data_IF_375813403518
#
_entry.id   IF_375813403518
#
_cell.length_a   1.000
_cell.length_b   1.000
_cell.length_c   1.000
_cell.angle_alpha   90.00
_cell.angle_beta   90.00
_cell.angle_gamma   90.00
#
_symmetry.space_group_name_H-M   'P 1'
#
loop_
_entity.id
_entity.type
_entity.pdbx_description
1 polymer ?
#
# COMPACT_ATOMS: atom_id res chain seq x y z
N UNK A 1 11.57 0.80 -6.87
CA UNK A 1 11.71 -0.73 -6.37
C UNK A 1 11.18 -0.76 -4.88
N UNK A 2 10.14 -1.74 -4.91
CA UNK A 2 9.93 -2.02 -3.23
C UNK A 2 10.22 -3.10 -2.34
N UNK A 3 11.12 -3.61 -3.36
CA UNK A 3 12.08 -4.71 -2.66
C UNK A 3 13.17 -3.70 -1.97
N UNK A 4 13.39 -2.75 -2.72
CA UNK A 4 14.92 -2.20 -2.05
C UNK A 4 14.50 -1.29 -1.25
N UNK A 5 13.26 -0.49 -1.33
CA UNK A 5 12.80 0.31 0.06
C UNK A 5 12.43 -0.89 1.08
N UNK A 6 12.15 -1.95 1.43
CA UNK A 6 11.93 -3.05 2.22
C UNK A 6 13.54 -3.55 2.57
N UNK A 7 14.26 -3.68 2.06
CA UNK A 7 16.00 -4.10 2.43
C UNK A 7 16.37 -3.21 3.09
N UNK A 8 16.23 -1.95 2.84
CA UNK A 8 17.36 -0.53 3.08
C UNK A 8 16.36 -0.03 4.71
N UNK A 9 15.31 -0.48 5.23
CA UNK A 9 14.65 -0.35 6.38
C UNK A 9 15.63 -0.86 7.78
N UNK A 10 15.58 0.04 8.76
CA UNK A 10 16.31 -0.80 9.92
C UNK A 10 15.89 -1.96 10.07
N UNK A 11 16.19 -2.76 11.19
CA UNK A 11 15.72 -4.42 11.82
C UNK A 11 14.51 -3.93 12.19
N UNK A 12 14.88 -3.13 13.71
CA UNK A 12 13.35 -2.42 13.97
C UNK A 12 11.78 -2.63 13.40
N UNK A 13 12.20 -1.83 12.00
CA UNK A 13 11.31 -1.03 11.03
C UNK A 13 10.57 -2.20 10.18
N UNK A 14 11.67 -3.32 9.81
CA UNK A 14 11.41 -4.48 9.06
C UNK A 14 10.18 -5.59 10.02
N UNK A 15 10.94 -5.56 11.39
CA UNK A 15 10.24 -6.34 12.17
C UNK A 15 8.87 -6.27 12.45
N UNK A 16 8.96 -4.72 12.92
CA UNK A 16 7.16 -4.15 13.11
C UNK A 16 6.62 -3.83 11.33
N UNK A 17 6.93 -4.00 10.99
CA UNK A 17 6.56 -3.67 9.22
C UNK A 17 5.41 -5.29 8.60
N UNK A 18 6.55 -5.75 8.82
CA UNK A 18 6.42 -7.05 8.82
C UNK A 18 4.51 -8.11 9.64
N UNK A 19 4.81 -7.70 11.00
CA UNK A 19 3.45 -8.06 11.63
C UNK A 19 2.47 -6.75 11.33
N UNK A 20 2.33 -6.03 10.32
CA UNK A 20 1.37 -5.28 10.20
C UNK A 20 0.47 -5.50 9.09
N UNK A 21 -0.73 -4.88 9.29
CA UNK A 21 -1.45 -4.76 7.74
C UNK A 21 -2.12 -3.75 7.37
N UNK A 22 -2.59 -3.12 6.28
CA UNK A 22 -3.01 -2.11 6.13
C UNK A 22 -4.49 -2.05 5.23
N UNK A 23 -4.95 -1.10 5.33
CA UNK A 23 -6.29 -0.89 4.76
C UNK A 23 -6.12 0.19 3.62
N UNK A 24 -6.17 -0.65 2.57
CA UNK A 24 -6.73 -0.03 0.81
C UNK A 24 -8.12 0.35 0.42
N UNK A 25 -8.24 1.46 -0.18
CA UNK A 25 -9.48 2.01 -1.04
C UNK A 25 -9.30 2.03 -2.61
N UNK A 26 -10.47 2.24 -3.30
CA UNK A 26 -10.17 2.26 -4.90
C UNK A 26 -11.00 4.18 -4.40
N UNK A 27 -10.49 5.48 -3.73
CA UNK A 27 -11.55 6.06 -3.87
C UNK A 27 -10.62 7.02 -5.26
N UNK A 28 -9.40 6.55 -5.39
CA UNK A 28 -8.96 7.16 -6.80
C UNK A 28 -9.54 7.29 -7.84
N UNK A 29 -9.92 5.96 -7.62
CA UNK A 29 -10.90 5.59 -8.90
C UNK A 29 -12.51 6.16 -8.60
N UNK A 30 -12.82 6.94 -7.52
CA UNK A 30 -14.23 7.19 -7.06
C UNK A 30 -15.22 5.98 -7.12
N UNK A 31 -14.73 4.83 -6.25
CA UNK A 31 -15.03 3.88 -5.81
C UNK A 31 -14.88 3.55 -4.39
N UNK A 32 -15.13 4.86 -3.41
CA UNK A 32 -14.09 3.91 -1.98
C UNK A 32 -14.84 3.10 -1.08
N UNK A 33 -15.80 2.49 -1.47
CA UNK A 33 -16.42 1.36 -0.69
C UNK A 33 -15.80 -0.02 -1.38
N UNK A 34 -14.60 -0.26 -2.54
CA UNK A 34 -14.24 -1.09 -2.77
C UNK A 34 -12.55 -0.80 -2.01
N UNK A 35 -12.64 -1.55 -0.77
CA UNK A 35 -11.92 -1.83 0.63
C UNK A 35 -11.40 -3.29 0.31
N UNK A 36 -10.03 -3.22 0.88
CA UNK A 36 -9.44 -4.65 1.06
C UNK A 36 -8.52 -4.26 1.89
N UNK A 37 -7.80 -5.47 2.83
CA UNK A 37 -6.74 -5.30 3.71
C UNK A 37 -5.26 -6.33 3.18
N UNK A 38 -4.75 -5.77 2.90
CA UNK A 38 -3.33 -6.26 2.53
C UNK A 38 -2.01 -6.29 3.99
N UNK A 39 -1.15 -6.73 3.65
CA UNK A 39 -0.24 -6.64 4.85
C UNK A 39 0.80 -5.45 4.04
N UNK A 40 1.05 -4.91 5.37
CA UNK A 40 2.21 -3.94 4.61
C UNK A 40 3.58 -4.38 4.13
N UNK A 41 4.08 -5.73 4.65
CA UNK A 41 5.12 -6.52 3.61
C UNK A 41 4.55 -7.75 2.78
N UNK A 42 4.50 -7.47 1.61
CA UNK A 42 4.33 -8.62 0.75
C UNK A 42 4.98 -9.27 0.71
N UNK A 43 4.96 -10.48 0.21
CA UNK A 43 5.83 -11.59 -0.09
C UNK A 43 5.54 -11.93 -1.52
N UNK A 44 6.19 -11.98 -2.57
CA UNK A 44 6.37 -12.56 -3.77
C UNK A 44 6.62 -13.51 -4.29
N UNK A 45 5.30 -13.92 -5.04
CA UNK A 45 4.81 -15.67 -5.00
C UNK A 45 5.88 -16.38 -5.94
N UNK A 46 6.72 -15.51 -6.72
CA UNK A 46 7.49 -16.56 -7.41
C UNK A 46 8.91 -16.30 -6.77
N UNK A 47 9.41 -15.00 -6.48
CA UNK A 47 11.15 -14.64 -6.14
C UNK A 47 11.15 -14.38 -4.55
N UNK A 48 9.54 -15.01 -3.64
CA UNK A 48 9.90 -15.15 -2.32
C UNK A 48 10.43 -13.94 -1.66
N UNK A 49 10.67 -12.64 -2.21
CA UNK A 49 11.20 -11.49 -1.91
C UNK A 49 10.12 -10.97 -1.31
N UNK A 50 10.33 -9.85 0.07
CA UNK A 50 9.54 -9.10 0.74
C UNK A 50 9.56 -7.62 -0.10
N UNK A 51 8.26 -7.02 -0.42
CA UNK A 51 8.26 -5.70 -0.93
C UNK A 51 7.37 -5.20 0.30
N UNK A 52 7.89 -3.60 0.49
CA UNK A 52 7.08 -2.64 1.41
C UNK A 52 5.93 -2.20 0.40
N UNK A 53 4.46 -2.86 0.91
CA UNK A 53 3.42 -2.45 -0.23
C UNK A 53 2.56 -1.60 0.55
N UNK A 54 2.92 -0.61 0.75
CA UNK A 54 2.17 0.85 0.66
C UNK A 54 2.49 1.62 0.03
N UNK A 55 1.45 2.35 -0.49
CA UNK A 55 1.32 3.72 -1.51
C UNK A 55 0.12 4.78 -0.92
N UNK A 56 1.10 5.89 -1.83
CA UNK A 56 0.17 7.30 -1.22
C UNK A 56 -1.14 7.10 -2.01
N UNK A 57 -1.78 6.88 -2.65
CA UNK A 57 -2.69 6.33 -3.71
C UNK A 57 -3.82 5.27 -2.87
N UNK A 58 -3.60 4.70 -2.91
CA UNK A 58 -4.70 3.86 -2.32
C UNK A 58 -4.08 3.31 -0.83
N UNK A 59 -3.32 3.47 -0.14
CA UNK A 59 -3.22 2.93 1.64
C UNK A 59 -3.55 4.11 2.54
N UNK A 60 -4.98 3.49 3.18
CA UNK A 60 -5.54 4.78 4.33
C UNK A 60 -4.90 4.84 5.45
N UNK A 61 -5.11 3.23 5.83
CA UNK A 61 -5.10 2.97 7.69
C UNK A 61 -3.75 1.87 7.94
N UNK A 62 -3.38 1.97 9.03
CA UNK A 62 -2.45 0.60 9.49
C UNK A 62 -3.46 0.06 10.37
N UNK A 63 -4.02 -1.42 9.78
CA UNK A 63 -5.52 -1.81 10.93
C UNK A 63 -5.02 -2.27 12.82
N UNK A 64 -3.99 -2.08 13.03
CA UNK A 64 -3.41 -2.51 14.05
C UNK A 64 -2.90 -1.21 15.01
N UNK A 65 -2.81 -0.14 14.61
CA UNK A 65 -2.57 1.03 15.20
C UNK A 65 -3.50 2.43 15.24
N UNK A 66 -3.64 3.15 16.70
CA UNK A 66 -4.49 3.97 16.35
C UNK A 66 -4.36 5.06 15.23
N UNK A 67 -5.60 6.22 14.94
CA UNK A 67 -5.09 6.91 14.03
C UNK A 67 -3.73 7.64 13.84
N UNK A 68 -3.40 8.62 15.12
CA UNK A 68 -2.31 9.21 14.87
C UNK A 68 -0.97 8.28 14.89
N UNK A 69 -1.10 7.04 15.35
CA UNK A 69 0.57 6.59 14.99
C UNK A 69 0.69 5.82 13.37
N UNK A 70 -0.97 5.08 13.01
CA UNK A 70 -1.39 5.01 11.56
C UNK A 70 -0.90 6.14 10.19
N UNK A 71 -1.09 7.37 10.88
CA UNK A 71 -0.85 8.56 10.09
C UNK A 71 0.62 8.54 9.86
N UNK A 72 1.28 9.08 11.10
CA UNK A 72 2.63 9.00 11.25
C UNK A 72 3.71 7.94 10.35
N UNK A 73 3.46 6.84 10.56
CA UNK A 73 3.87 5.45 9.94
C UNK A 73 3.70 5.59 8.11
N UNK A 74 2.57 5.56 8.08
CA UNK A 74 2.03 5.46 6.68
C UNK A 74 3.00 7.32 6.29
N UNK A 75 2.87 7.98 6.64
CA UNK A 75 3.57 9.31 6.04
C UNK A 75 4.95 9.20 5.89
N UNK A 76 5.58 8.15 6.70
CA UNK A 76 6.97 8.03 7.01
C UNK A 76 7.36 6.99 5.37
N UNK A 77 6.61 5.81 5.99
CA UNK A 77 6.44 4.90 4.63
C UNK A 77 6.70 5.14 3.07
N UNK A 78 5.55 5.60 2.79
CA UNK A 78 4.76 6.15 1.52
C UNK A 78 5.67 7.20 0.93
N UNK A 79 6.65 8.16 1.89
CA UNK A 79 7.94 8.93 1.72
C UNK A 79 9.40 8.30 1.35
N UNK A 80 8.86 7.03 2.24
CA UNK A 80 10.44 6.07 2.24
C UNK A 80 10.09 4.97 0.49
N UNK A 81 9.45 4.51 0.33
CA UNK A 81 9.22 4.32 -1.23
C UNK A 81 9.65 5.35 -1.89
N UNK A 82 8.87 6.63 -2.00
CA UNK A 82 9.60 7.21 -3.29
C UNK A 82 10.81 7.66 -3.66
N UNK A 83 11.71 7.33 -2.23
CA UNK A 83 13.40 8.33 -2.23
C UNK A 83 13.60 8.08 -3.03
N UNK A 84 14.54 8.80 -4.03
CA UNK A 84 15.48 8.92 -5.32
C UNK A 84 16.22 7.43 -5.43
N UNK A 85 16.62 6.72 -3.94
CA UNK A 85 17.74 5.83 -4.28
C UNK A 85 16.90 4.20 -4.61
N UNK A 86 15.64 4.53 -4.55
CA UNK A 86 14.86 3.20 -5.11
C UNK A 86 14.27 3.39 -6.09
N UNK A 87 14.24 4.38 -6.99
CA UNK A 87 13.47 4.54 -8.26
C UNK A 87 14.28 5.28 -9.40
N UNK A 88 13.52 4.66 -10.34
CA UNK A 88 14.34 5.53 -12.00
C UNK A 88 13.27 6.45 -12.62
N UNK A 89 13.97 7.00 -13.38
CA UNK A 89 13.40 8.62 -14.35
C UNK A 89 13.27 7.32 -15.49
N UNK A 90 12.31 7.50 -16.39
CA UNK A 90 12.39 6.64 -17.53
C UNK A 90 11.62 7.94 -18.74
N UNK A 91 11.85 8.10 -19.69
CA UNK A 91 11.71 9.43 -20.43
C UNK A 91 11.40 8.38 -21.73
N UNK A 92 9.84 8.49 -21.76
CA UNK A 92 9.36 7.71 -22.88
C UNK A 92 9.64 8.46 -24.37
N UNK A 93 9.90 7.18 -25.66
CA UNK A 93 10.08 7.58 -26.64
C UNK A 93 8.74 6.77 -27.59
N UNK A 94 8.64 7.66 -28.92
CA UNK A 94 7.71 6.48 -29.67
C UNK A 94 7.89 5.03 -29.97
N UNK A 95 7.12 4.15 -29.68
CA UNK A 95 7.83 2.74 -29.82
C UNK A 95 7.95 2.38 -28.58
N UNK A 96 8.27 2.61 -27.43
CA UNK A 96 8.82 2.36 -26.69
C UNK A 96 7.59 1.39 -26.11
N UNK A 97 7.79 0.37 -25.29
CA UNK A 97 7.26 -0.75 -24.82
C UNK A 97 7.73 -0.86 -22.71
N UNK A 98 7.03 -0.51 -22.13
CA UNK A 98 7.29 -0.79 -21.05
C UNK A 98 6.70 -1.96 -20.09
N UNK A 99 7.45 -2.67 -19.78
CA UNK A 99 6.67 -4.20 -19.12
C UNK A 99 7.64 -3.73 -17.34
N UNK A 100 6.73 -3.87 -16.50
CA UNK A 100 6.77 -3.67 -15.00
C UNK A 100 6.18 -4.94 -13.98
N UNK A 101 6.16 -5.43 -12.97
CA UNK A 101 5.07 -6.16 -12.06
C UNK A 101 5.09 -5.30 -10.97
N UNK A 102 3.64 -4.89 -10.99
CA UNK A 102 3.05 -4.12 -9.81
C UNK A 102 2.97 -4.93 -8.67
N UNK A 103 3.10 -6.09 -8.15
CA UNK A 103 3.37 -6.84 -7.06
C UNK A 103 4.97 -6.18 -6.36
N UNK A 104 6.18 -5.47 -6.96
CA UNK A 104 7.43 -5.36 -6.10
C UNK A 104 7.73 -3.77 -6.69
N UNK A 105 6.62 -3.13 -7.41
CA UNK A 105 7.16 -2.29 -8.05
C UNK A 105 5.86 -0.90 -7.74
N UNK A 106 5.98 0.45 -7.69
CA UNK A 106 5.30 1.33 -8.22
C UNK A 106 5.89 2.50 -8.97
N UNK A 107 4.97 2.75 -9.60
CA UNK A 107 5.36 4.02 -11.01
C UNK A 107 4.18 5.41 -10.75
N UNK A 108 4.66 6.29 -11.41
CA UNK A 108 3.11 7.40 -11.43
C UNK A 108 3.66 7.90 -12.72
N UNK A 109 3.13 8.84 -13.51
CA UNK A 109 3.57 9.93 -14.56
C UNK A 109 3.81 10.89 -14.24
N UNK A 110 5.22 10.99 -14.54
CA UNK A 110 5.19 12.49 -14.15
C UNK A 110 4.64 13.90 -15.18
N UNK A 111 3.58 15.01 -14.99
CA UNK A 111 2.98 15.75 -16.03
C UNK A 111 3.68 17.04 -15.98
N UNK A 112 5.23 16.59 -16.75
CA UNK A 112 5.57 17.35 -17.36
C UNK A 112 6.33 17.27 -18.53
N UNK A 113 4.59 17.12 -19.68
CA UNK A 113 4.39 17.81 -21.30
C UNK A 113 3.58 18.61 -21.05
N UNK A 114 3.71 19.10 -22.49
CA UNK A 114 2.75 20.11 -23.00
C UNK A 114 2.18 19.74 -24.16
N UNK A 115 2.42 18.47 -24.71
CA UNK A 115 1.70 18.12 -26.20
C UNK A 115 0.84 16.78 -25.84
N UNK A 116 0.06 16.08 -26.17
CA UNK A 116 -0.81 15.12 -26.50
C UNK A 116 0.01 13.88 -26.63
N UNK A 117 -0.65 13.21 -25.47
CA UNK A 117 0.02 11.70 -24.52
C UNK A 117 -0.43 11.04 -24.54
N UNK A 118 -0.53 9.63 -25.30
CA UNK A 118 -1.47 8.66 -25.53
C UNK A 118 -0.71 7.43 -25.21
N UNK A 119 -0.82 6.92 -23.72
CA UNK A 119 0.03 5.40 -23.57
C UNK A 119 -1.05 4.25 -23.08
N UNK A 120 -1.22 3.04 -23.95
CA UNK A 120 -2.02 2.33 -23.65
C UNK A 120 -1.29 1.41 -22.97
N UNK A 121 -1.86 0.65 -22.32
CA UNK A 121 -2.10 -0.23 -21.02
C UNK A 121 -2.94 -1.44 -21.10
N UNK A 122 -2.01 -2.55 -20.61
CA UNK A 122 -2.91 -4.04 -20.29
C UNK A 122 -1.95 -4.12 -19.17
N UNK A 123 -3.05 -4.79 -18.26
CA UNK A 123 -2.69 -5.47 -16.85
C UNK A 123 -3.08 -6.71 -16.35
N UNK A 124 -2.23 -7.62 -16.85
CA UNK A 124 -2.66 -8.92 -16.56
C UNK A 124 -3.26 -8.66 -14.94
N UNK A 125 -3.64 -9.83 -14.72
CA UNK A 125 -4.29 -10.22 -12.93
C UNK A 125 -3.45 -10.71 -12.54
N UNK A 126 -3.12 -10.16 -11.20
CA UNK A 126 -2.25 -10.86 -10.58
C UNK A 126 -2.87 -12.20 -9.30
N UNK A 127 -1.67 -12.83 -8.94
CA UNK A 127 -2.33 -13.79 -7.32
C UNK A 127 -2.84 -12.75 -6.15
N UNK A 128 -3.12 -13.64 -5.44
CA UNK A 128 -3.97 -13.07 -3.47
C UNK A 128 -2.23 -12.67 -3.24
N UNK A 129 -2.62 -12.07 -2.43
CA UNK A 129 -1.32 -10.53 -1.73
C UNK A 129 -1.10 -11.62 -0.46
N UNK A 130 -0.53 -12.30 -0.75
CA UNK A 130 0.27 -12.70 0.51
C UNK A 130 1.48 -12.09 1.62
N UNK A 131 0.89 -11.82 2.97
CA UNK A 131 2.29 -11.45 4.10
C UNK A 131 3.39 -12.46 3.82
N UNK A 132 4.35 -11.99 4.84
CA UNK A 132 5.33 -13.50 5.36
C UNK A 132 5.01 -13.75 6.88
N UNK A 133 4.28 -13.07 7.57
CA UNK A 133 3.84 -14.05 8.65
C UNK A 133 2.17 -13.20 9.12
N UNK A 134 1.35 -13.68 9.43
CA UNK A 134 -0.02 -13.64 9.90
C UNK A 134 0.16 -12.25 11.30
N UNK A 135 -0.35 -11.22 11.01
CA UNK A 135 -0.87 -9.71 11.91
C UNK A 135 0.19 -10.59 13.11
N UNK A 136 0.62 -9.42 13.97
CA UNK A 136 0.97 -10.13 15.32
C UNK A 136 0.72 -9.45 16.31
N UNK A 137 -1.02 -8.94 16.02
CA UNK A 137 -1.65 -7.74 16.78
C UNK A 137 -3.17 -7.96 16.34
N UNK A 138 -3.75 -7.67 17.00
CA UNK A 138 -5.60 -7.40 16.44
C UNK A 138 -5.86 -6.12 16.15
N UNK A 139 -6.58 -6.14 15.45
CA UNK A 139 -7.13 -4.62 14.64
C UNK A 139 -7.30 -3.55 15.78
N UNK A 140 -6.50 -2.50 15.77
CA UNK A 140 -6.73 -1.30 16.91
C UNK A 140 -8.50 -0.64 16.88
N UNK A 141 -9.34 -0.84 17.88
CA UNK A 141 -10.87 -0.75 17.31
C UNK A 141 -10.72 0.12 19.09
N UNK A 142 -11.41 1.42 19.11
CA UNK A 142 -11.73 1.92 19.98
C UNK A 142 -13.43 1.77 20.28
N UNK A 143 -13.08 1.04 21.74
CA UNK A 143 -14.41 0.38 22.16
C UNK A 143 -15.82 0.82 21.44
N UNK A 144 -16.44 0.51 20.82
CA UNK A 144 -17.91 0.24 19.98
C UNK A 144 -18.11 1.85 19.58
N UNK A 145 -17.56 2.75 19.61
CA UNK A 145 -17.54 4.09 19.50
C UNK A 145 -17.17 4.32 18.33
N UNK A 146 -17.93 4.64 17.20
CA UNK A 146 -17.19 4.99 15.68
C UNK A 146 -16.58 6.60 15.99
N UNK A 147 -15.66 6.63 16.74
CA UNK A 147 -14.81 8.18 16.81
C UNK A 147 -15.19 8.92 15.81
N UNK A 148 -15.83 9.87 15.38
CA UNK A 148 -15.57 10.75 15.03
C UNK A 148 -14.76 11.57 13.72
N UNK A 149 -13.53 11.37 14.66
CA UNK A 149 -12.40 11.72 14.11
C UNK A 149 -12.02 11.57 12.83
N UNK A 150 -11.81 10.22 12.79
CA UNK A 150 -11.29 9.80 11.31
C UNK A 150 -12.05 9.37 10.24
N UNK A 151 -12.27 9.37 9.48
CA UNK A 151 -13.08 8.73 7.90
C UNK A 151 -12.70 7.34 7.80
N UNK A 152 -11.64 7.10 7.70
CA UNK A 152 -10.69 5.93 7.87
C UNK A 152 -11.14 5.04 8.75
N UNK A 153 -11.02 5.61 9.99
CA UNK A 153 -11.46 4.98 11.32
C UNK A 153 -12.55 4.37 11.18
N UNK A 154 -13.80 5.15 10.57
CA UNK A 154 -15.18 4.38 10.70
C UNK A 154 -14.85 3.63 9.13
N UNK A 155 -14.67 3.84 7.80
CA UNK A 155 -14.23 2.75 6.83
C UNK A 155 -13.68 1.14 7.44
N UNK A 156 -12.71 1.22 8.34
CA UNK A 156 -12.06 0.45 8.60
C UNK A 156 -12.53 -0.82 9.68
N UNK A 157 -13.53 0.39 10.78
CA UNK A 157 -14.59 -0.52 11.89
C UNK A 157 -15.68 -1.09 10.86
N UNK A 158 -16.12 -0.43 10.31
CA UNK A 158 -16.95 -0.84 8.93
C UNK A 158 -16.64 -2.02 8.45
N UNK A 159 -15.37 -1.68 7.81
CA UNK A 159 -14.81 -3.08 6.87
C UNK A 159 -14.91 -4.22 7.93
N UNK A 160 -14.05 -4.24 8.76
CA UNK A 160 -13.82 -4.96 9.88
C UNK A 160 -15.09 -6.20 10.39
N UNK A 161 -15.98 -5.43 11.08
CA UNK A 161 -17.60 -5.69 11.23
C UNK A 161 -18.01 -6.21 10.28
N UNK A 162 -18.00 -6.21 8.94
CA UNK A 162 -18.61 -6.62 7.72
C UNK A 162 -17.52 -8.07 7.18
N UNK A 163 -16.82 -8.48 8.17
CA UNK A 163 -15.96 -9.55 8.04
C UNK A 163 -15.83 -10.02 9.36
N UNK A 164 -16.70 -9.92 10.30
CA UNK A 164 -16.45 -10.87 11.52
C UNK A 164 -15.69 -10.88 12.31
N UNK A 165 -14.54 -9.45 11.74
CA UNK A 165 -13.53 -9.80 12.82
C UNK A 165 -13.30 -8.88 13.84
N UNK A 166 -14.39 -8.20 14.25
CA UNK A 166 -14.38 -7.86 15.60
C UNK A 166 -16.51 -7.62 16.00
N UNK A 167 -16.39 -7.36 17.25
CA UNK A 167 -17.59 -7.57 18.05
C UNK A 167 -18.40 -6.27 17.52
#
# INVERSE_FOLDING_TARGET
SLYAAYNELSDPMKSMCDGLTALHDALPHNRPEEMTIHPVVRVHPVTGKKALYVNEHFTRRIVEMNATESEALLSYLTRWVSNPRFTVRYHWQPGTIGIWDNRCTQHFALNAFEAERIIQRVTAVGDQVDGHSAPLWKPWVRDGRLSATSRHDRQLYMYLKSKDRIG
#
